data_IF_635549826872
#
_entry.id   IF_635549826872
#
_cell.length_a   1.000
_cell.length_b   1.000
_cell.length_c   1.000
_cell.angle_alpha   90.00
_cell.angle_beta   90.00
_cell.angle_gamma   90.00
#
_symmetry.space_group_name_H-M   'P 1'
#
loop_
_entity.id
_entity.type
_entity.pdbx_description
1 polymer ?
#
# COMPACT_ATOMS: atom_id res chain seq x y z
N UNK A 1 23.57 9.06 -9.97
CA UNK A 1 23.20 8.14 -8.81
C UNK A 1 24.16 6.85 -9.67
N UNK A 2 24.70 6.07 -8.76
CA UNK A 2 25.92 4.67 -8.84
C UNK A 2 25.47 3.85 -7.86
N UNK A 3 24.80 3.26 -9.22
CA UNK A 3 24.07 1.43 -8.43
C UNK A 3 24.98 0.84 -7.67
N UNK A 4 26.56 0.92 -8.20
CA UNK A 4 27.37 -0.02 -7.33
C UNK A 4 27.51 0.35 -5.81
N UNK A 5 27.03 2.01 -5.17
CA UNK A 5 27.52 2.14 -4.22
C UNK A 5 26.22 1.78 -3.41
N UNK A 6 25.56 0.99 -3.47
CA UNK A 6 24.36 0.94 -3.03
C UNK A 6 24.32 0.09 -1.85
N UNK A 7 24.12 0.31 -0.71
CA UNK A 7 24.22 -0.27 0.54
C UNK A 7 23.05 -1.31 1.22
N UNK A 8 22.11 -1.22 0.46
CA UNK A 8 20.51 -1.77 0.82
C UNK A 8 20.38 -2.70 -0.50
N UNK A 9 19.60 -4.06 0.32
CA UNK A 9 19.00 -4.89 -0.51
C UNK A 9 17.94 -4.65 -1.07
N UNK A 10 17.24 -3.95 -0.35
CA UNK A 10 15.68 -3.73 -0.64
C UNK A 10 15.32 -2.10 -0.21
N UNK A 11 14.60 -1.47 -0.75
CA UNK A 11 14.36 0.55 -0.13
C UNK A 11 13.15 -0.33 -0.73
N UNK A 12 12.41 0.38 0.90
CA UNK A 12 10.60 -0.17 1.28
C UNK A 12 10.06 1.39 1.20
N UNK A 13 8.92 1.39 -0.07
CA UNK A 13 8.15 2.39 -0.02
C UNK A 13 6.88 2.30 1.25
N UNK A 14 6.69 2.93 1.96
CA UNK A 14 5.22 3.01 3.09
C UNK A 14 4.97 4.07 3.01
N UNK A 15 3.40 3.95 2.67
CA UNK A 15 2.77 5.23 2.59
C UNK A 15 1.71 4.53 3.57
N UNK A 16 0.79 5.58 3.87
CA UNK A 16 -0.62 5.57 4.26
C UNK A 16 -1.89 5.07 2.88
N UNK A 17 -2.04 3.77 3.74
CA UNK A 17 -3.52 3.21 2.89
C UNK A 17 -4.66 4.11 1.91
N UNK A 18 -4.64 5.41 2.36
CA UNK A 18 -5.60 6.28 2.21
C UNK A 18 -5.31 6.92 0.52
N UNK A 19 -6.00 8.20 0.18
CA UNK A 19 -5.82 8.86 -0.95
C UNK A 19 -4.68 9.35 -1.21
N UNK A 20 -4.42 10.28 0.17
CA UNK A 20 -3.08 11.10 0.40
C UNK A 20 -1.91 10.17 0.83
N UNK A 21 -1.90 8.89 0.68
CA UNK A 21 -0.81 8.06 1.15
C UNK A 21 -0.41 7.26 -0.48
N UNK A 22 -1.52 7.27 -1.34
CA UNK A 22 -1.90 7.12 -2.71
C UNK A 22 -0.95 7.93 -3.33
N UNK A 23 -0.99 9.44 -3.11
CA UNK A 23 -0.86 10.40 -4.46
C UNK A 23 1.32 10.46 -3.30
N UNK A 24 1.34 10.68 -2.46
CA UNK A 24 2.52 10.66 -2.19
C UNK A 24 3.51 9.16 -2.78
N UNK A 25 3.02 8.08 -2.92
CA UNK A 25 3.11 6.96 -3.52
C UNK A 25 3.84 6.97 -4.83
N UNK A 26 2.58 7.44 -5.30
CA UNK A 26 2.38 7.81 -7.19
C UNK A 26 4.12 9.14 -7.77
N UNK A 27 3.97 10.09 -6.41
CA UNK A 27 5.03 10.75 -6.30
C UNK A 27 6.64 10.01 -6.29
N UNK A 28 6.54 9.34 -4.87
CA UNK A 28 7.89 8.48 -4.88
C UNK A 28 8.26 7.57 -6.13
N UNK A 29 7.66 6.93 -7.08
CA UNK A 29 7.59 5.95 -7.77
C UNK A 29 8.36 6.86 -8.74
N UNK A 30 7.27 8.19 -9.08
CA UNK A 30 7.72 9.14 -10.83
C UNK A 30 9.13 9.35 -9.93
N UNK A 31 9.54 9.72 -8.89
CA UNK A 31 10.85 10.38 -8.13
C UNK A 31 12.27 9.64 -9.23
N UNK A 32 11.73 7.93 -8.41
CA UNK A 32 12.60 6.51 -8.60
C UNK A 32 12.84 6.75 -10.41
N UNK A 33 11.66 6.41 -10.77
CA UNK A 33 11.19 6.50 -12.34
C UNK A 33 12.33 6.86 -13.28
N UNK A 34 12.19 8.51 -12.64
CA UNK A 34 13.23 9.73 -13.84
C UNK A 34 13.99 9.99 -13.10
N UNK A 35 15.12 9.54 -11.83
CA UNK A 35 15.99 9.81 -11.25
C UNK A 35 16.95 8.92 -10.84
N UNK A 36 16.17 8.03 -10.59
CA UNK A 36 17.02 6.43 -10.10
C UNK A 36 16.62 4.84 -10.81
N UNK A 37 16.49 5.00 -11.68
CA UNK A 37 15.79 3.94 -12.53
C UNK A 37 16.25 2.63 -12.28
N UNK A 38 17.82 2.94 -12.38
CA UNK A 38 18.92 1.33 -12.34
C UNK A 38 18.35 0.64 -11.00
N UNK A 39 17.38 1.60 -9.85
CA UNK A 39 17.08 0.50 -8.87
C UNK A 39 15.59 -0.11 -8.93
N UNK A 40 14.92 0.26 -9.45
CA UNK A 40 13.46 -0.33 -10.31
C UNK A 40 13.99 -1.51 -11.14
N UNK A 41 15.05 -0.93 -12.35
CA UNK A 41 15.61 -2.07 -13.31
C UNK A 41 16.27 -3.38 -12.32
N UNK A 42 17.20 -2.98 -11.59
CA UNK A 42 17.69 -4.21 -10.55
C UNK A 42 17.06 -5.02 -9.72
N UNK A 43 16.05 -4.39 -9.50
CA UNK A 43 14.69 -5.21 -8.39
C UNK A 43 15.04 -4.75 -6.89
N UNK A 44 15.38 -3.58 -6.85
CA UNK A 44 16.07 -2.67 -5.23
C UNK A 44 14.83 -2.13 -4.58
N UNK A 45 13.57 -1.86 -5.35
CA UNK A 45 12.91 -0.80 -4.93
C UNK A 45 11.25 -2.11 -4.75
N UNK A 46 10.72 -1.19 -3.30
CA UNK A 46 9.04 -2.10 -3.31
C UNK A 46 8.44 -1.35 -2.62
N UNK A 47 7.00 -1.61 -2.66
CA UNK A 47 5.94 -1.29 -1.65
C UNK A 47 5.80 -2.18 -0.70
N UNK A 48 5.70 -1.77 0.76
CA UNK A 48 5.17 -1.92 1.76
C UNK A 48 3.64 -2.04 1.63
N UNK A 49 2.61 -3.66 1.93
CA UNK A 49 1.51 -4.28 2.16
C UNK A 49 0.72 -4.13 3.34
N UNK A 50 0.70 -2.74 4.18
CA UNK A 50 0.71 -2.86 5.16
C UNK A 50 -1.19 -3.64 5.56
N UNK A 51 -2.09 -4.02 6.42
CA UNK A 51 -3.08 -4.91 6.09
C UNK A 51 -3.70 -3.15 6.64
N UNK A 52 -5.13 -3.81 5.89
CA UNK A 52 -6.05 -2.76 5.79
C UNK A 52 -7.69 -3.00 7.23
N UNK A 53 -7.24 -3.95 7.49
CA UNK A 53 -8.20 -4.62 9.03
C UNK A 53 -7.43 -5.46 10.20
N UNK A 54 -8.06 -5.19 10.92
CA UNK A 54 -7.74 -5.86 12.54
C UNK A 54 -9.17 -6.31 12.71
N UNK A 55 -9.31 -7.41 12.94
CA UNK A 55 -10.39 -8.33 13.17
C UNK A 55 -9.93 -9.04 14.84
N UNK A 56 -10.66 -9.01 16.00
CA UNK A 56 -10.26 -9.06 17.48
C UNK A 56 -10.86 -10.19 17.94
N UNK A 57 -11.22 -10.87 18.70
CA UNK A 57 -11.74 -11.54 19.64
C UNK A 57 -11.35 -12.20 20.34
N UNK A 58 -11.63 -11.89 21.82
CA UNK A 58 -10.64 -11.72 23.32
C UNK A 58 -9.39 -11.35 23.03
N UNK A 59 -8.48 -12.36 23.33
CA UNK A 59 -7.27 -12.26 23.35
C UNK A 59 -6.04 -12.70 21.46
N UNK A 60 -7.62 -13.48 20.71
CA UNK A 60 -7.34 -13.36 19.51
C UNK A 60 -6.99 -12.46 18.58
N UNK A 61 -6.32 -12.49 17.59
CA UNK A 61 -6.06 -10.73 16.75
C UNK A 61 -5.52 -11.60 15.41
N UNK A 62 -6.19 -11.09 14.18
CA UNK A 62 -6.01 -11.52 13.03
C UNK A 62 -5.86 -10.07 11.86
N UNK A 63 -5.25 -10.23 11.09
CA UNK A 63 -5.17 -9.45 10.04
C UNK A 63 -5.78 -9.23 8.69
N UNK A 64 -6.63 -8.49 8.05
CA UNK A 64 -7.05 -8.11 6.76
C UNK A 64 -6.35 -7.84 5.72
N UNK A 65 -6.56 -7.81 4.45
CA UNK A 65 -5.75 -7.00 3.35
C UNK A 65 -6.66 -6.53 2.19
N UNK A 66 -7.65 -7.15 2.16
CA UNK A 66 -9.02 -6.55 1.72
C UNK A 66 -10.18 -7.05 2.03
N UNK A 67 -11.19 -7.05 1.24
CA UNK A 67 -12.33 -6.75 2.02
C UNK A 67 -12.65 -8.63 2.34
N UNK A 68 -12.51 -8.99 0.84
CA UNK A 68 -12.47 -10.24 0.60
C UNK A 68 -12.16 -11.27 2.35
N UNK A 69 -11.03 -11.03 2.13
CA UNK A 69 -9.98 -11.49 3.37
C UNK A 69 -11.02 -11.18 4.79
N UNK A 70 -10.87 -10.11 5.04
CA UNK A 70 -11.93 -9.69 5.93
C UNK A 70 -13.27 -10.42 6.42
N UNK A 71 -13.71 -10.49 5.39
CA UNK A 71 -15.54 -11.24 5.33
C UNK A 71 -14.65 -12.99 5.36
N UNK A 72 -14.01 -13.46 4.90
CA UNK A 72 -13.95 -14.59 5.30
C UNK A 72 -13.37 -15.04 7.06
N UNK A 73 -12.48 -14.00 7.33
CA UNK A 73 -11.72 -14.51 8.58
C UNK A 73 -12.42 -13.96 9.34
N UNK A 74 -14.17 -13.13 9.07
CA UNK A 74 -14.53 -13.16 9.91
C UNK A 74 -15.94 -14.32 10.39
N UNK A 75 -16.39 -15.23 9.26
CA UNK A 75 -16.98 -15.84 9.00
C UNK A 75 -16.45 -17.19 10.28
N UNK A 76 -14.89 -17.61 9.66
CA UNK A 76 -14.29 -18.39 10.68
C UNK A 76 -13.88 -18.27 12.11
N UNK A 77 -14.38 -17.04 12.46
CA UNK A 77 -14.22 -16.53 13.40
C UNK A 77 -15.39 -16.87 14.51
N UNK A 78 -16.83 -16.41 14.03
CA UNK A 78 -18.49 -16.59 14.05
C UNK A 78 -18.12 -18.34 14.25
N UNK A 79 -17.74 -19.19 13.47
CA UNK A 79 -17.90 -20.40 13.22
C UNK A 79 -16.68 -21.11 14.67
N UNK A 80 -15.80 -20.31 14.89
CA UNK A 80 -15.11 -21.22 16.49
C UNK A 80 -15.19 -21.07 17.64
N UNK A 81 -15.97 -19.18 17.23
CA UNK A 81 -16.94 -18.80 19.33
C UNK A 81 -18.01 -17.80 18.86
N UNK A 82 -19.04 -18.59 19.02
CA UNK A 82 -20.17 -18.09 19.27
C UNK A 82 -21.00 -16.85 20.01
N UNK A 83 -20.04 -17.07 21.10
CA UNK A 83 -20.57 -16.30 22.26
C UNK A 83 -19.50 -14.77 22.48
N UNK A 84 -18.40 -14.75 22.02
CA UNK A 84 -17.55 -13.79 22.24
C UNK A 84 -17.97 -12.56 20.75
N UNK A 85 -17.84 -11.36 21.61
CA UNK A 85 -18.27 -10.21 19.92
C UNK A 85 -16.83 -10.08 19.16
N UNK A 86 -17.23 -9.79 18.07
CA UNK A 86 -15.45 -10.26 17.09
C UNK A 86 -15.65 -8.28 17.00
N UNK A 87 -14.64 -7.90 17.36
CA UNK A 87 -14.07 -6.50 16.97
C UNK A 87 -13.54 -6.13 15.65
N UNK A 88 -13.33 -5.10 14.93
CA UNK A 88 -13.16 -4.73 13.79
C UNK A 88 -12.54 -3.58 13.72
N UNK A 89 -11.81 -3.43 13.45
CA UNK A 89 -10.80 -2.30 13.50
C UNK A 89 -10.50 -1.89 11.76
N UNK A 90 -10.66 -0.74 11.09
CA UNK A 90 -10.33 -0.58 9.70
C UNK A 90 -8.82 0.55 10.00
N UNK A 91 -7.54 0.15 9.74
CA UNK A 91 -6.91 1.13 9.45
C UNK A 91 -6.68 2.06 8.29
N UNK A 92 -6.42 3.26 8.62
CA UNK A 92 -6.76 4.86 7.35
C UNK A 92 -5.46 5.16 7.37
N UNK A 93 -4.38 4.74 8.48
CA UNK A 93 -3.20 4.76 7.82
C UNK A 93 -1.85 4.10 9.28
N UNK A 94 -0.76 3.96 8.85
CA UNK A 94 0.28 3.31 9.71
C UNK A 94 0.51 3.97 10.85
N UNK A 95 -0.17 4.85 11.58
CA UNK A 95 0.03 6.26 12.25
C UNK A 95 -1.24 5.25 13.40
N UNK A 96 -2.01 4.44 13.16
CA UNK A 96 -3.06 3.49 13.94
C UNK A 96 -2.30 2.42 14.89
N UNK A 97 -0.92 1.88 14.19
CA UNK A 97 -1.23 0.69 14.98
C UNK A 97 0.42 1.33 15.45
N UNK A 98 0.36 0.36 16.98
CA UNK A 98 1.47 0.51 17.65
C UNK A 98 2.76 0.23 17.01
N UNK A 99 3.72 0.13 17.64
CA UNK A 99 5.38 -0.42 17.14
C UNK A 99 5.04 -2.16 17.22
N UNK A 100 4.10 -2.89 17.45
CA UNK A 100 4.09 -4.49 17.60
C UNK A 100 3.79 -4.58 16.37
N UNK A 101 2.31 -3.77 16.23
CA UNK A 101 1.55 -4.54 15.02
C UNK A 101 2.01 -4.16 13.65
N UNK A 102 3.06 -2.79 13.64
CA UNK A 102 3.37 -3.04 12.45
C UNK A 102 4.38 -3.21 12.10
N UNK A 103 5.57 -3.76 13.51
CA UNK A 103 6.47 -5.19 12.97
C UNK A 103 5.55 -6.38 12.62
N UNK A 104 4.77 -6.67 13.51
CA UNK A 104 4.70 -7.90 12.94
C UNK A 104 3.67 -8.10 11.51
N UNK A 105 3.00 -6.95 11.21
CA UNK A 105 2.14 -7.24 9.45
C UNK A 105 2.95 -6.08 8.62
N UNK A 106 3.81 -5.57 8.92
CA UNK A 106 4.58 -4.55 7.76
C UNK A 106 6.32 -4.71 7.66
N UNK A 107 6.41 -5.44 8.54
CA UNK A 107 8.22 -4.55 9.10
C UNK A 107 9.23 -5.75 8.96
N UNK A 108 8.56 -7.07 9.42
CA UNK A 108 8.99 -8.37 9.83
C UNK A 108 9.27 -9.18 8.65
N UNK A 109 9.93 -9.30 8.33
CA UNK A 109 10.69 -10.09 6.71
C UNK A 109 10.40 -11.18 6.91
N UNK A 110 10.39 -12.12 7.67
CA UNK A 110 9.01 -13.29 8.07
C UNK A 110 7.84 -13.54 7.59
N UNK A 111 7.40 -12.17 7.80
CA UNK A 111 5.36 -11.72 7.79
C UNK A 111 5.29 -11.32 6.62
N UNK A 112 6.21 -10.16 6.51
CA UNK A 112 5.70 -8.63 5.83
C UNK A 112 5.07 -9.67 4.24
N UNK A 113 4.17 -8.52 3.37
CA UNK A 113 3.99 -8.81 2.08
C UNK A 113 4.63 -7.75 1.57
N UNK A 114 5.30 -7.86 0.12
CA UNK A 114 6.20 -6.74 0.01
C UNK A 114 5.67 -6.85 -2.20
N UNK A 115 5.57 -5.99 -2.23
CA UNK A 115 5.16 -5.96 -3.70
C UNK A 115 6.30 -5.21 -4.36
N UNK A 116 7.37 -6.17 -5.38
CA UNK A 116 8.60 -5.40 -6.20
C UNK A 116 7.78 -4.36 -7.17
N UNK A 117 8.81 -3.11 -7.56
CA UNK A 117 7.88 -2.18 -8.04
C UNK A 117 8.55 -2.76 -9.94
N UNK A 118 8.13 -2.74 -10.77
CA UNK A 118 8.69 -2.76 -12.23
C UNK A 118 8.41 -1.79 -12.90
N UNK A 119 9.17 -1.71 -13.86
CA UNK A 119 9.03 -0.52 -14.61
C UNK A 119 8.00 -0.14 -15.37
N UNK A 120 7.60 -0.91 -15.37
CA UNK A 120 5.76 -0.95 -16.08
C UNK A 120 4.77 0.26 -15.26
N UNK A 121 5.01 -0.43 -13.84
CA UNK A 121 4.04 0.24 -13.00
C UNK A 121 4.55 1.18 -12.45
N UNK A 122 6.28 1.73 -12.07
CA UNK A 122 6.56 3.25 -12.40
C UNK A 122 6.64 4.02 -13.38
N UNK A 123 6.59 3.81 -14.40
CA UNK A 123 5.71 4.29 -15.86
C UNK A 123 4.55 4.90 -15.68
N UNK A 124 3.48 3.83 -15.17
CA UNK A 124 2.15 4.45 -14.79
C UNK A 124 2.07 5.64 -14.02
N UNK A 125 2.58 5.18 -13.29
CA UNK A 125 2.61 6.35 -11.79
C UNK A 125 3.28 7.46 -12.48
N UNK A 126 4.33 7.16 -13.15
CA UNK A 126 4.37 8.71 -13.77
C UNK A 126 3.51 9.60 -15.03
N UNK A 127 3.10 8.66 -15.32
CA UNK A 127 1.77 9.30 -16.43
C UNK A 127 1.01 9.79 -15.52
N UNK A 128 0.23 9.13 -14.80
CA UNK A 128 -0.14 9.38 -13.62
C UNK A 128 -0.20 10.61 -13.07
N UNK A 129 0.97 11.28 -12.36
CA UNK A 129 1.52 12.32 -11.96
C UNK A 129 1.27 13.25 -12.60
N UNK A 130 2.20 13.24 -14.24
CA UNK A 130 2.06 14.07 -15.19
C UNK A 130 0.61 14.94 -15.41
N UNK A 131 -0.69 13.85 -15.36
CA UNK A 131 -1.88 14.18 -15.88
C UNK A 131 -2.44 14.82 -14.65
N UNK A 132 -2.24 14.59 -13.64
CA UNK A 132 -3.02 15.47 -12.28
C UNK A 132 -2.20 16.45 -11.71
N UNK A 133 -0.91 16.47 -11.74
CA UNK A 133 -0.25 17.56 -11.07
C UNK A 133 0.46 18.17 -12.71
N UNK A 134 0.41 18.12 -13.98
CA UNK A 134 1.13 18.53 -15.13
C UNK A 134 0.11 20.26 -15.05
N UNK A 135 0.86 20.76 -15.92
CA UNK A 135 0.16 22.50 -16.32
C UNK A 135 -1.46 22.10 -17.28
N UNK A 136 -1.33 21.28 -17.57
CA UNK A 136 -2.73 21.03 -18.65
C UNK A 136 -3.86 20.56 -17.69
N UNK A 137 -4.65 21.97 -17.39
CA UNK A 137 -5.97 21.48 -16.94
C UNK A 137 -7.02 20.51 -17.25
N UNK A 138 -6.80 20.03 -18.76
CA UNK A 138 -8.28 19.85 -19.27
C UNK A 138 -7.36 18.30 -19.62
N UNK A 139 -6.72 18.11 -19.57
CA UNK A 139 -6.16 16.51 -19.94
C UNK A 139 -5.66 15.75 -18.30
N UNK A 140 -5.48 16.71 -17.08
CA UNK A 140 -6.12 16.37 -15.91
C UNK A 140 -7.63 15.98 -15.70
N UNK A 141 -8.23 17.19 -15.65
CA UNK A 141 -9.77 16.82 -15.90
C UNK A 141 -10.24 15.50 -16.47
N UNK A 142 -9.83 15.45 -17.93
CA UNK A 142 -10.11 14.23 -18.23
C UNK A 142 -10.13 12.78 -17.68
N UNK A 143 -8.80 13.23 -16.91
CA UNK A 143 -7.93 11.51 -16.86
C UNK A 143 -8.82 11.53 -14.94
N UNK A 144 -9.21 12.47 -14.45
CA UNK A 144 -9.91 12.54 -13.28
C UNK A 144 -11.01 11.45 -13.24
N UNK A 145 -11.73 12.17 -14.10
CA UNK A 145 -13.28 11.95 -14.83
C UNK A 145 -13.49 9.87 -15.40
N UNK A 146 -12.49 9.80 -16.18
CA UNK A 146 -12.08 8.33 -16.86
C UNK A 146 -11.47 7.60 -15.68
N UNK A 147 -10.97 7.87 -14.47
CA UNK A 147 -10.49 7.25 -13.35
C UNK A 147 -11.51 6.74 -12.18
N UNK A 148 -12.53 8.01 -11.89
CA UNK A 148 -12.95 7.98 -11.13
C UNK A 148 -13.39 6.96 -10.06
N UNK A 149 -13.80 5.73 -10.84
CA UNK A 149 -14.00 4.52 -9.77
C UNK A 149 -12.72 3.98 -9.48
N UNK A 150 -11.59 4.21 -9.88
CA UNK A 150 -10.86 3.65 -9.84
C UNK A 150 -9.72 4.48 -8.51
N UNK A 151 -10.61 5.93 -8.01
CA UNK A 151 -9.96 6.68 -7.32
C UNK A 151 -10.83 6.29 -5.71
N UNK A 152 -12.02 5.95 -6.32
CA UNK A 152 -13.36 5.43 -5.33
C UNK A 152 -12.69 4.23 -4.54
N UNK A 153 -11.95 3.18 -5.06
CA UNK A 153 -11.35 1.75 -4.82
C UNK A 153 -10.67 2.12 -4.35
N UNK A 154 -9.52 3.38 -4.45
CA UNK A 154 -7.92 3.70 -4.09
C UNK A 154 -8.32 3.75 -2.44
N UNK A 155 -9.20 4.15 -1.80
CA UNK A 155 -9.76 5.14 -0.17
C UNK A 155 -10.53 3.44 0.54
N UNK A 156 -10.28 2.18 0.36
CA UNK A 156 -10.53 0.93 1.00
C UNK A 156 -9.42 0.81 1.27
#
# INVERSE_FOLDING_TARGET
>A
FNIEKIRYHKIIIMTDADVDGSHIRTLLLTFFYRKMRQLIDGGYLYLAMPPLYRLHQGKKAYYAYDDNERDLIMERMKKDNKTTKIGLQRYKGLGEMNPEQLWDTTMDPEKRTLLQVTVESAEAAAVTFQNLMGSDVEARRSFIEKNAKFVANLDI
#
